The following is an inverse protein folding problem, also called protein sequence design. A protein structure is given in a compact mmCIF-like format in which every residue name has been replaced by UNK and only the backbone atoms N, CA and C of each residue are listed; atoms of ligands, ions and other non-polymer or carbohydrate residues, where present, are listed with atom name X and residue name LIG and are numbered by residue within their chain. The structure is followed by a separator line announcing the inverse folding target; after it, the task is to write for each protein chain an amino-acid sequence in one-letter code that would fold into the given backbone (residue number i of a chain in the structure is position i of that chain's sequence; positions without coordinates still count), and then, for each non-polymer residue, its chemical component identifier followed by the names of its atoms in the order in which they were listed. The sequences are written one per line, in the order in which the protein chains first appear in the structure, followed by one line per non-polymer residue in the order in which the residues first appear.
data_IF_709282017893
#
_entry.id   IF_709282017893
#
_cell.length_a   1.000
_cell.length_b   1.000
_cell.length_c   1.000
_cell.angle_alpha   90.00
_cell.angle_beta   90.00
_cell.angle_gamma   90.00
#
_symmetry.space_group_name_H-M   'P 1'
#
loop_
_entity.id
_entity.type
_entity.pdbx_description
1 polymer ?
#
# COMPACT_ATOMS: atom_id res chain seq x y z
N UNK A 1 4.99 -23.37 12.31
CA UNK A 1 3.37 -23.45 13.02
C UNK A 1 2.88 -21.81 12.58
N UNK A 2 3.50 -21.28 12.83
CA UNK A 2 3.34 -19.20 11.96
C UNK A 2 2.78 -19.09 10.71
N UNK A 3 3.64 -19.74 9.91
CA UNK A 3 3.28 -18.96 8.37
C UNK A 3 1.94 -20.13 8.14
N UNK A 4 1.79 -21.32 8.28
CA UNK A 4 0.14 -21.92 8.01
C UNK A 4 -0.77 -20.79 8.96
N UNK A 5 -0.92 -20.55 10.43
CA UNK A 5 -1.80 -19.50 11.03
C UNK A 5 -1.77 -18.31 10.50
N UNK A 6 -0.63 -17.64 9.86
CA UNK A 6 -0.98 -16.37 8.88
C UNK A 6 -1.72 -16.59 7.97
N UNK A 7 -0.99 -17.60 6.43
CA UNK A 7 -2.00 -17.92 5.65
C UNK A 7 -3.70 -18.58 5.93
N UNK A 8 -4.26 -18.86 6.88
CA UNK A 8 -5.16 -18.82 7.43
C UNK A 8 -5.95 -17.59 7.61
N UNK A 9 -5.19 -16.71 8.40
CA UNK A 9 -6.15 -15.66 8.74
C UNK A 9 -6.42 -14.72 7.82
N UNK A 10 -5.20 -14.54 6.74
CA UNK A 10 -5.27 -13.90 5.45
C UNK A 10 -6.23 -14.33 4.40
N UNK A 11 -6.54 -15.96 4.52
CA UNK A 11 -7.87 -16.71 3.56
C UNK A 11 -8.77 -16.34 4.47
N UNK A 12 -9.34 -15.92 6.00
CA UNK A 12 -10.56 -15.70 6.52
C UNK A 12 -10.48 -14.59 6.13
N UNK A 13 -9.75 -13.65 6.38
CA UNK A 13 -9.87 -11.80 5.81
C UNK A 13 -10.46 -11.89 4.35
N UNK A 14 -10.15 -12.55 3.48
CA UNK A 14 -10.28 -12.16 2.23
C UNK A 14 -11.80 -13.48 2.32
N UNK A 15 -11.73 -14.28 2.89
CA UNK A 15 -13.50 -14.56 2.81
C UNK A 15 -14.61 -13.59 3.65
N UNK A 16 -14.16 -13.51 4.38
CA UNK A 16 -14.92 -12.40 4.97
C UNK A 16 -15.38 -10.97 4.14
N UNK A 17 -14.18 -10.50 3.56
CA UNK A 17 -14.50 -9.25 2.62
C UNK A 17 -14.75 -9.67 1.51
N UNK A 18 -14.75 -10.50 0.56
CA UNK A 18 -15.30 -11.20 -0.45
C UNK A 18 -16.29 -11.35 -0.06
N UNK A 19 -17.47 -11.89 0.87
CA UNK A 19 -18.91 -11.96 1.07
C UNK A 19 -19.67 -10.47 1.80
N UNK A 20 -18.36 -9.76 2.31
CA UNK A 20 -19.14 -8.47 2.51
C UNK A 20 -19.01 -7.57 1.14
N UNK A 21 -18.46 -7.77 0.57
CA UNK A 21 -18.41 -6.92 -1.19
C UNK A 21 -19.04 -7.02 -2.26
N UNK A 22 -18.60 -8.54 -2.47
CA UNK A 22 -18.97 -8.85 -3.89
C UNK A 22 -19.92 -10.37 -3.52
N UNK A 23 -20.47 -10.62 -2.35
CA UNK A 23 -21.13 -11.54 -2.18
C UNK A 23 -21.41 -12.91 -2.95
N UNK A 24 -22.69 -12.47 -3.71
CA UNK A 24 -22.79 -13.52 -4.71
C UNK A 24 -22.94 -12.99 -6.09
N UNK A 25 -22.96 -11.57 -6.25
CA UNK A 25 -22.54 -11.20 -7.54
C UNK A 25 -21.07 -11.00 -8.28
N UNK A 26 -21.94 -11.45 -9.84
CA UNK A 26 -21.11 -11.65 -10.61
C UNK A 26 -20.21 -10.31 -11.32
N UNK A 27 -20.29 -9.24 -11.06
CA UNK A 27 -19.44 -7.82 -11.24
C UNK A 27 -19.66 -7.04 -9.88
N UNK A 28 -18.82 -6.24 -10.51
CA UNK A 28 -18.89 -4.98 -9.04
C UNK A 28 -18.37 -3.34 -10.23
N UNK A 29 -19.25 -2.48 -10.07
CA UNK A 29 -18.87 -1.46 -10.62
C UNK A 29 -17.62 -0.42 -9.24
N UNK A 30 -17.38 0.43 -10.39
CA UNK A 30 -16.32 1.77 -9.36
C UNK A 30 -16.78 2.09 -8.24
N UNK A 31 -18.25 2.56 -8.18
CA UNK A 31 -18.88 3.49 -7.22
C UNK A 31 -19.37 2.10 -6.01
N UNK A 32 -19.87 0.66 -6.47
CA UNK A 32 -19.80 0.08 -5.66
C UNK A 32 -18.82 -0.32 -4.64
N UNK A 33 -17.75 -0.62 -5.30
CA UNK A 33 -16.18 -0.82 -4.71
C UNK A 33 -15.48 0.55 -3.23
N UNK A 34 -16.27 1.88 -4.42
CA UNK A 34 -16.07 3.05 -3.50
C UNK A 34 -16.66 3.11 -2.26
N UNK A 35 -18.24 2.61 -2.61
CA UNK A 35 -19.22 2.72 -1.20
C UNK A 35 -18.71 1.25 -0.56
N UNK A 36 -18.57 0.36 -0.59
CA UNK A 36 -18.30 -0.92 -0.30
C UNK A 36 -17.81 -0.93 1.30
N UNK A 37 -17.72 -1.88 2.38
CA UNK A 37 -17.83 -1.75 3.70
C UNK A 37 -16.03 -2.44 3.69
N UNK A 38 -15.10 -1.48 3.17
CA UNK A 38 -13.74 -2.28 3.13
C UNK A 38 -12.60 -1.16 4.10
N UNK A 39 -12.01 -1.97 4.65
CA UNK A 39 -11.11 -0.95 5.21
C UNK A 39 -10.15 -0.04 4.15
N UNK A 40 -9.59 0.88 4.74
CA UNK A 40 -9.77 2.33 4.68
C UNK A 40 -8.32 1.71 3.16
N UNK A 41 -6.96 1.05 3.76
CA UNK A 41 -6.04 0.67 2.92
C UNK A 41 -6.27 -0.19 1.75
N UNK A 42 -7.00 -1.40 2.21
CA UNK A 42 -7.30 -2.07 1.04
C UNK A 42 -8.42 -1.77 -0.06
N UNK A 43 -9.22 -0.35 0.07
CA UNK A 43 -9.79 0.22 -0.38
C UNK A 43 -9.18 1.34 -1.76
N UNK A 44 -8.34 1.97 -0.76
CA UNK A 44 -7.04 2.95 -1.29
C UNK A 44 -6.69 1.82 -2.22
N UNK A 45 -6.20 0.45 -1.89
CA UNK A 45 -5.30 -0.17 -2.89
C UNK A 45 -6.01 -0.43 -4.27
N UNK A 46 -7.23 -1.26 -3.82
CA UNK A 46 -7.83 -1.43 -4.96
C UNK A 46 -8.64 -0.23 -6.19
N UNK A 47 -8.77 0.88 -5.54
CA UNK A 47 -9.37 2.25 -6.84
C UNK A 47 -8.15 2.45 -7.44
N UNK A 48 -6.66 2.40 -6.74
CA UNK A 48 -5.24 2.70 -6.73
C UNK A 48 -4.88 1.45 -8.37
N UNK A 49 -5.47 0.42 -8.37
CA UNK A 49 -4.72 -0.53 -9.05
C UNK A 49 -5.63 -0.31 -10.93
N UNK A 50 -7.11 -0.09 -10.25
CA UNK A 50 -7.91 0.23 -11.35
C UNK A 50 -6.91 1.80 -12.29
N UNK A 51 -6.61 2.54 -11.26
CA UNK A 51 -6.56 3.91 -11.87
C UNK A 51 -5.06 3.45 -12.76
N UNK A 52 -4.16 3.37 -11.88
CA UNK A 52 -2.62 2.27 -12.41
C UNK A 52 -2.90 1.58 -14.09
N UNK A 53 -3.58 0.70 -14.29
CA UNK A 53 -4.06 0.09 -15.08
C UNK A 53 -5.00 1.29 -16.35
N UNK A 54 -5.87 1.73 -15.76
CA UNK A 54 -6.28 2.98 -17.15
C UNK A 54 -5.17 3.70 -17.63
N UNK A 55 -4.56 4.14 -16.42
CA UNK A 55 -2.79 5.02 -16.91
C UNK A 55 -2.39 3.76 -18.29
N UNK A 56 -1.92 3.44 -17.49
CA UNK A 56 -0.98 2.30 -18.47
C UNK A 56 -1.75 1.54 -19.76
N UNK A 57 -3.12 1.58 -19.80
CA UNK A 57 -3.57 1.04 -20.93
C UNK A 57 -4.01 2.44 -21.84
N UNK A 58 -3.87 3.29 -21.87
CA UNK A 58 -4.08 4.59 -22.14
C UNK A 58 -2.72 5.60 -22.40
N UNK A 59 -1.38 5.17 -21.89
CA UNK A 59 -0.11 5.38 -21.95
C UNK A 59 0.12 4.53 -23.38
N UNK A 60 -0.56 2.89 -23.42
CA UNK A 60 -0.02 2.35 -24.62
C UNK A 60 -0.49 2.25 -25.95
N UNK A 61 -1.06 3.60 -25.80
CA UNK A 61 -1.86 3.98 -27.20
C UNK A 61 -1.06 5.20 -27.88
N UNK A 62 -0.02 4.45 -28.93
CA UNK A 62 0.29 5.38 -29.54
C UNK A 62 0.59 5.11 -31.01
N UNK A 63 1.22 6.23 -32.02
CA UNK A 63 1.52 6.17 -33.49
C UNK A 63 2.42 6.89 -34.46
N UNK A 64 3.20 6.49 -35.10
CA UNK A 64 4.52 7.32 -35.06
C UNK A 64 3.79 8.63 -36.54
N UNK A 65 2.34 8.75 -36.63
CA UNK A 65 1.62 9.87 -37.51
C UNK A 65 1.27 10.58 -36.05
N UNK A 66 1.17 10.62 -35.14
CA UNK A 66 0.91 11.59 -34.30
C UNK A 66 2.06 11.73 -32.94
N UNK A 67 1.10 13.33 -32.40
CA UNK A 67 2.88 13.93 -31.90
C UNK A 67 1.49 13.74 -30.09
N UNK A 68 2.25 12.67 -29.55
CA UNK A 68 2.12 12.01 -28.35
C UNK A 68 2.54 12.92 -27.34
N UNK A 69 3.30 13.62 -27.66
CA UNK A 69 4.15 14.16 -26.14
C UNK A 69 3.82 16.14 -26.66
N UNK A 70 2.46 16.48 -27.10
CA UNK A 70 1.89 17.83 -27.11
C UNK A 70 0.64 17.65 -25.81
N UNK A 71 1.11 18.34 -24.84
CA UNK A 71 0.54 19.30 -23.54
C UNK A 71 -0.53 19.03 -23.81
N UNK A 72 -1.71 19.20 -24.94
CA UNK A 72 -2.66 19.21 -25.32
C UNK A 72 -3.66 17.93 -25.62
N UNK A 73 -2.50 16.77 -25.71
CA UNK A 73 -2.81 15.43 -25.64
C UNK A 73 -2.59 14.51 -24.63
N UNK A 74 -1.75 15.37 -23.52
CA UNK A 74 -1.06 14.98 -22.39
C UNK A 74 -2.33 15.11 -21.25
N UNK A 75 -3.05 16.20 -21.18
CA UNK A 75 -4.13 16.99 -20.59
C UNK A 75 -5.63 16.01 -21.05
N UNK A 76 -5.56 15.80 -22.19
CA UNK A 76 -6.98 15.05 -23.03
C UNK A 76 -7.00 13.47 -22.34
N UNK A 77 -5.21 13.06 -22.31
CA UNK A 77 -5.29 11.54 -21.94
C UNK A 77 -5.75 11.34 -20.58
N UNK A 78 -5.47 12.81 -19.83
CA UNK A 78 -5.59 12.33 -18.01
C UNK A 78 -7.23 12.59 -17.99
N UNK A 79 -7.82 13.36 -19.04
CA UNK A 79 -8.84 13.46 -19.09
C UNK A 79 -9.73 12.12 -19.49
N UNK A 80 -9.54 11.60 -19.88
CA UNK A 80 -10.20 10.61 -20.91
C UNK A 80 -9.80 9.12 -19.52
N UNK A 81 -8.47 8.93 -18.85
CA UNK A 81 -8.06 8.14 -17.87
C UNK A 81 -9.70 8.19 -16.83
N UNK A 82 -9.88 9.75 -16.21
CA UNK A 82 -10.24 10.17 -15.60
C UNK A 82 -11.98 9.29 -15.59
N UNK A 83 -12.39 9.75 -16.90
CA UNK A 83 -14.21 9.00 -17.37
C UNK A 83 -13.59 7.53 -16.98
N UNK A 84 -12.79 7.08 -17.63
CA UNK A 84 -12.56 5.24 -18.00
C UNK A 84 -12.25 4.65 -16.73
N UNK A 85 -12.24 5.16 -15.66
CA UNK A 85 -11.78 4.43 -14.23
C UNK A 85 -13.72 4.57 -13.72
N UNK A 86 -14.32 5.35 -13.99
CA UNK A 86 -15.56 5.59 -13.23
C UNK A 86 -16.81 4.94 -14.57
N UNK A 87 -15.63 4.24 -15.19
CA UNK A 87 -16.88 3.31 -16.30
C UNK A 87 -16.59 1.68 -15.87
N UNK A 88 -15.80 1.69 -15.02
CA UNK A 88 -15.18 0.01 -14.88
C UNK A 88 -16.31 -0.57 -14.64
N UNK A 89 -16.50 -2.14 -14.81
CA UNK A 89 -17.38 -3.03 -14.40
C UNK A 89 -16.29 -3.68 -14.07
N UNK A 90 -15.60 -4.74 -13.19
CA UNK A 90 -14.54 -5.66 -12.64
C UNK A 90 -15.59 -6.96 -12.75
N UNK A 91 -15.41 -8.02 -13.00
CA UNK A 91 -16.16 -9.16 -13.22
C UNK A 91 -15.68 -9.90 -12.03
N UNK A 92 -15.83 -10.63 -11.18
CA UNK A 92 -15.78 -11.47 -10.08
C UNK A 92 -14.84 -11.80 -9.81
N UNK A 93 -14.42 -12.54 -10.99
CA UNK A 93 -12.75 -13.21 -10.72
C UNK A 93 -12.04 -12.38 -10.89
N UNK A 94 -11.76 -11.06 -11.66
CA UNK A 94 -10.86 -10.01 -11.62
C UNK A 94 -11.01 -9.04 -10.18
N UNK A 95 -11.92 -8.80 -9.75
CA UNK A 95 -12.26 -8.63 -8.30
C UNK A 95 -11.64 -9.32 -7.71
N UNK A 96 -11.85 -10.32 -7.22
CA UNK A 96 -11.10 -11.50 -6.31
C UNK A 96 -9.40 -12.13 -6.34
N UNK A 97 -9.19 -11.84 -7.44
CA UNK A 97 -7.74 -11.15 -7.83
C UNK A 97 -7.22 -9.79 -7.25
N UNK A 98 -7.87 -8.88 -7.23
CA UNK A 98 -7.66 -7.76 -6.59
C UNK A 98 -7.58 -7.82 -5.08
N UNK A 99 -8.90 -7.85 -4.88
CA UNK A 99 -8.87 -8.47 -3.24
C UNK A 99 -8.20 -9.28 -2.62
N UNK A 100 -7.37 -10.07 -2.98
CA UNK A 100 -6.66 -11.65 -2.54
C UNK A 100 -5.53 -10.41 -2.12
N UNK A 101 -4.60 -10.03 -3.72
CA UNK A 101 -3.19 -9.20 -4.02
C UNK A 101 -3.74 -7.67 -2.83
N UNK A 102 -5.06 -7.18 -2.27
CA UNK A 102 -5.06 -6.00 -1.78
C UNK A 102 -4.93 -6.64 0.13
N UNK A 103 -5.42 -7.48 0.49
CA UNK A 103 -5.18 -8.43 1.71
C UNK A 103 -4.01 -8.59 1.52
N UNK A 104 -3.15 -9.16 0.99
CA UNK A 104 -1.41 -9.40 1.06
C UNK A 104 -0.48 -8.32 1.15
N UNK A 105 -0.88 -7.45 0.29
CA UNK A 105 0.05 -5.93 0.33
C UNK A 105 -0.21 -5.65 1.53
N UNK A 106 -1.58 -5.20 2.03
CA UNK A 106 -1.71 -4.50 3.37
C UNK A 106 -1.49 -5.31 4.46
N UNK A 107 -1.12 -6.75 4.44
CA UNK A 107 -0.53 -7.24 5.68
C UNK A 107 0.58 -7.03 5.58
N UNK A 108 1.36 -6.98 4.31
CA UNK A 108 2.48 -6.86 4.03
C UNK A 108 3.75 -5.61 4.50
N UNK A 109 2.63 -4.76 4.02
CA UNK A 109 2.88 -3.21 4.46
C UNK A 109 2.99 -2.73 5.71
N UNK A 110 1.68 -3.42 6.64
CA UNK A 110 1.54 -3.31 8.14
C UNK A 110 2.63 -4.03 8.75
N UNK A 111 3.09 -5.04 8.57
CA UNK A 111 4.12 -5.84 9.16
C UNK A 111 6.08 -5.13 8.92
N UNK A 112 5.62 -4.45 7.79
CA UNK A 112 6.92 -4.10 6.97
C UNK A 112 7.16 -2.95 6.42
N UNK A 113 6.49 -1.48 6.86
CA UNK A 113 6.11 -0.58 5.86
C UNK A 113 7.23 0.04 4.90
N UNK A 114 8.72 0.23 5.77
CA UNK A 114 9.51 1.17 4.98
C UNK A 114 9.90 -0.29 3.58
N UNK A 115 10.24 -1.44 3.82
CA UNK A 115 10.40 -2.02 2.80
C UNK A 115 9.36 -2.51 1.88
N UNK A 116 8.32 -2.06 2.53
CA UNK A 116 6.58 -2.30 1.43
C UNK A 116 7.06 -0.99 0.49
N UNK A 117 7.32 0.01 1.29
CA UNK A 117 7.17 1.32 0.30
C UNK A 117 7.82 1.20 -0.90
N UNK A 118 9.35 0.69 -0.68
CA UNK A 118 10.11 0.56 -1.19
C UNK A 118 10.15 -0.35 -2.86
N UNK A 119 9.42 -1.74 -2.47
CA UNK A 119 9.17 -2.53 -3.26
C UNK A 119 8.13 -2.09 -3.91
N UNK A 120 7.23 -1.27 -3.82
CA UNK A 120 6.11 -0.57 -4.29
C UNK A 120 6.43 0.44 -4.81
N UNK A 121 7.39 1.38 -5.14
CA UNK A 121 7.72 2.14 -5.71
C UNK A 121 8.72 1.79 -6.59
N UNK A 122 9.82 0.88 -6.34
CA UNK A 122 10.73 0.65 -7.23
C UNK A 122 10.26 -0.50 -7.97
N UNK A 123 10.30 -1.33 -7.36
CA UNK A 123 9.95 -2.93 -7.83
C UNK A 123 11.18 -3.93 -8.25
N UNK A 124 11.60 -3.36 -9.60
CA UNK A 124 12.65 -3.91 -10.04
C UNK A 124 13.95 -2.82 -10.16
N UNK A 125 13.33 -2.10 -10.73
CA UNK A 125 13.99 -0.56 -11.06
C UNK A 125 15.22 -0.28 -9.77
N UNK A 126 15.84 0.72 -10.06
CA UNK A 126 17.27 1.31 -9.24
C UNK A 126 16.78 2.27 -9.11
N UNK A 127 16.26 3.42 -10.00
CA UNK A 127 15.66 4.55 -9.98
C UNK A 127 13.99 4.75 -10.10
N UNK A 128 13.97 5.75 -9.56
CA UNK A 128 12.13 6.31 -10.24
C UNK A 128 12.66 7.82 -10.24
N UNK A 129 11.29 8.37 -11.26
CA UNK A 129 11.15 10.13 -11.06
C UNK A 129 10.39 10.33 -9.82
N UNK A 130 10.48 11.55 -9.46
CA UNK A 130 9.64 11.75 -7.97
C UNK A 130 8.21 11.65 -8.59
N UNK A 131 7.59 12.18 -10.02
CA UNK A 131 6.42 11.93 -10.29
C UNK A 131 5.74 11.09 -10.19
N UNK A 132 6.45 9.82 -10.51
CA UNK A 132 6.17 8.51 -10.47
C UNK A 132 5.87 7.48 -9.31
N UNK A 133 7.11 8.38 -8.14
CA UNK A 133 7.01 8.28 -6.96
C UNK A 133 6.09 8.63 -5.89
N UNK A 134 5.39 9.86 -6.26
CA UNK A 134 4.54 10.81 -6.05
C UNK A 134 3.12 10.01 -5.97
N UNK A 135 2.91 9.56 -7.05
CA UNK A 135 1.75 8.75 -8.08
C UNK A 135 1.92 7.46 -6.75
N UNK A 136 2.76 7.03 -6.99
CA UNK A 136 2.81 4.93 -6.23
C UNK A 136 2.15 5.22 -4.92
N UNK A 137 2.96 6.48 -4.14
CA UNK A 137 3.18 6.97 -2.50
C UNK A 137 1.64 7.08 -2.32
N UNK A 138 0.79 8.06 -3.31
CA UNK A 138 -0.63 8.17 -2.69
C UNK A 138 -1.61 7.69 -1.92
N UNK A 139 -1.30 6.06 -2.24
CA UNK A 139 -2.13 5.30 -2.29
C UNK A 139 -2.29 4.14 -1.19
N UNK A 140 -0.99 5.20 -0.19
CA UNK A 140 -0.84 4.40 1.22
C UNK A 140 -1.32 5.10 2.17
N UNK A 141 -2.31 4.70 2.90
CA UNK A 141 -2.72 5.61 3.95
C UNK A 141 -2.82 5.32 5.65
N UNK A 142 -2.30 4.49 5.93
CA UNK A 142 -1.42 3.91 7.20
C UNK A 142 -0.32 4.38 7.12
N UNK A 143 0.18 4.57 8.60
CA UNK A 143 1.73 5.15 9.02
C UNK A 143 1.89 6.25 7.72
N UNK A 144 1.13 6.96 7.47
CA UNK A 144 0.93 8.33 6.56
C UNK A 144 2.46 9.21 6.84
N UNK A 145 2.66 9.18 8.18
CA UNK A 145 3.85 10.41 8.11
C UNK A 145 5.14 9.94 7.52
N UNK A 146 5.12 8.63 7.29
CA UNK A 146 6.47 7.93 6.14
C UNK A 146 6.11 8.86 4.94
N UNK A 147 4.61 8.42 3.88
CA UNK A 147 4.42 9.38 2.79
C UNK A 147 5.01 10.52 2.78
N UNK A 148 3.81 11.45 4.18
CA UNK A 148 4.01 12.94 3.62
C UNK A 148 5.06 13.70 3.83
N UNK A 149 6.13 12.97 5.22
CA UNK A 149 7.52 13.77 5.02
C UNK A 149 8.67 13.79 4.23
N UNK A 150 8.29 12.16 3.35
CA UNK A 150 9.14 11.93 1.99
C UNK A 150 8.68 12.78 0.88
N UNK A 151 7.43 12.95 0.43
CA UNK A 151 6.65 13.84 -0.29
C UNK A 151 7.23 15.22 -0.29
N UNK A 152 7.05 15.78 1.03
CA UNK A 152 8.11 17.44 1.51
C UNK A 152 9.16 17.18 1.57
N UNK A 153 9.71 16.25 1.67
CA UNK A 153 11.06 16.50 1.56
C UNK A 153 11.27 16.59 -0.04
N UNK A 154 11.20 15.48 -1.17
CA UNK A 154 11.33 15.81 -2.69
C UNK A 154 10.63 16.78 -3.01
N UNK A 155 9.66 17.49 -2.50
CA UNK A 155 9.75 19.21 -3.08
C UNK A 155 10.44 20.18 -3.01
N UNK A 156 10.55 19.94 -1.64
CA UNK A 156 11.57 20.99 -0.67
C UNK A 156 12.95 21.19 -1.69
N UNK A 157 13.37 20.11 -1.60
CA UNK A 157 14.86 19.64 -2.45
C UNK A 157 14.93 19.64 -3.80
N UNK A 158 13.69 19.70 -4.25
CA UNK A 158 13.16 19.86 -5.95
C UNK A 158 13.87 18.75 -6.54
N UNK A 159 13.49 17.49 -5.56
CA UNK A 159 14.47 16.23 -6.92
C UNK A 159 13.76 15.91 -7.72
N UNK A 160 14.18 15.66 -8.89
CA UNK A 160 13.28 14.68 -9.88
C UNK A 160 13.60 13.66 -10.03
N UNK A 161 14.66 13.05 -9.95
CA UNK A 161 14.61 11.24 -9.54
C UNK A 161 15.25 10.91 -8.26
N UNK A 162 15.36 9.71 -7.63
CA UNK A 162 15.99 8.73 -6.76
C UNK A 162 16.16 7.86 -6.89
N UNK A 163 17.50 7.24 -6.72
CA UNK A 163 17.39 6.07 -6.44
C UNK A 163 16.50 5.00 -5.56
N UNK A 164 16.40 3.20 -5.43
CA UNK A 164 16.33 2.63 -4.64
C UNK A 164 17.17 3.17 -3.11
N UNK A 165 18.28 3.09 -3.31
CA UNK A 165 19.20 3.13 -1.86
C UNK A 165 18.66 4.32 -1.13
N UNK A 166 18.50 5.50 -2.21
CA UNK A 166 18.48 6.68 -1.67
C UNK A 166 17.42 7.05 -0.62
N UNK A 167 16.10 6.21 -1.54
CA UNK A 167 15.02 6.47 -1.04
C UNK A 167 14.86 5.86 0.55
N UNK A 168 15.26 4.33 0.12
CA UNK A 168 15.04 3.59 1.34
C UNK A 168 15.63 4.11 3.00
N UNK A 169 17.00 5.02 2.98
CA UNK A 169 17.83 5.56 3.78
C UNK A 169 17.74 6.66 4.14
N UNK A 170 16.23 7.64 3.19
CA UNK A 170 15.27 8.82 3.79
C UNK A 170 14.10 8.04 4.48
N UNK A 171 13.62 6.46 4.26
CA UNK A 171 11.88 6.61 4.60
C UNK A 171 12.65 5.74 6.03
N UNK A 172 13.83 5.13 6.26
CA UNK A 172 14.57 5.03 7.48
C UNK A 172 15.25 6.15 8.40
N UNK A 173 15.31 7.19 7.95
CA UNK A 173 15.41 8.34 8.78
C UNK A 173 14.33 9.16 9.48
N UNK A 174 13.57 8.96 8.28
CA UNK A 174 12.05 9.52 8.67
C UNK A 174 11.42 8.77 9.93
N UNK A 175 11.54 7.42 9.72
CA UNK A 175 10.67 6.41 10.81
C UNK A 175 11.48 6.48 12.01
N UNK A 176 13.03 6.50 11.70
CA UNK A 176 13.87 6.49 13.18
C UNK A 176 13.55 7.87 14.21
N UNK A 177 13.09 9.03 13.26
CA UNK A 177 13.27 10.45 13.84
C UNK A 177 12.17 10.61 14.36
N UNK A 178 10.94 9.84 14.46
CA UNK A 178 9.40 9.78 14.44
C UNK A 178 9.61 8.93 15.79
N UNK A 179 9.65 7.51 16.00
CA UNK A 179 9.76 6.40 16.75
C UNK A 179 10.57 6.85 17.66
N UNK A 180 11.93 7.69 17.68
CA UNK A 180 12.80 8.03 18.46
C UNK A 180 12.00 9.26 19.70
N UNK A 181 11.04 9.92 19.36
CA UNK A 181 10.52 11.12 19.62
C UNK A 181 8.99 10.20 20.67
N UNK A 182 8.55 9.45 20.31
CA UNK A 182 7.62 8.48 20.84
C UNK A 182 7.71 7.87 22.25
N UNK A 183 6.77 8.32 23.14
CA UNK A 183 6.85 7.34 24.43
C UNK A 183 5.89 6.12 24.22
N UNK A 184 6.08 5.25 25.26
CA UNK A 184 5.98 4.33 25.02
C UNK A 184 4.22 3.63 24.32
N UNK A 185 3.31 4.45 24.77
CA UNK A 185 1.82 4.48 24.51
C UNK A 185 1.63 4.89 23.02
N UNK A 186 2.54 6.08 22.61
CA UNK A 186 2.46 6.64 21.31
C UNK A 186 3.32 5.47 20.45
N UNK A 187 4.30 5.03 20.23
CA UNK A 187 4.86 3.71 19.89
C UNK A 187 3.90 2.49 20.03
N UNK A 188 3.02 1.93 21.05
CA UNK A 188 2.58 0.94 21.18
C UNK A 188 0.79 1.70 19.99
N UNK A 189 0.73 2.79 19.82
CA UNK A 189 -0.42 2.92 18.62
C UNK A 189 -0.74 2.50 17.45
N UNK A 190 0.56 2.26 16.83
CA UNK A 190 1.60 2.35 15.83
C UNK A 190 1.25 0.69 15.04
N UNK A 191 1.20 -0.38 16.85
CA UNK A 191 0.44 -1.87 16.67
C UNK A 191 -0.67 -1.87 16.00
N UNK A 192 -1.79 -0.81 16.43
CA UNK A 192 -2.82 -0.92 16.49
C UNK A 192 -3.29 -1.21 14.61
N UNK A 193 -2.92 -0.66 13.41
CA UNK A 193 -3.52 -1.27 12.41
C UNK A 193 -3.29 -2.46 12.65
N UNK A 194 -2.21 -3.20 12.68
CA UNK A 194 -1.89 -4.68 12.58
C UNK A 194 -2.88 -5.31 13.16
N UNK A 195 -3.57 -5.15 14.67
CA UNK A 195 -4.57 -6.18 15.50
C UNK A 195 -5.88 -5.25 14.87
N UNK A 196 -6.47 -4.07 14.41
CA UNK A 196 -7.35 -4.05 13.58
C UNK A 196 -7.69 -5.09 12.24
N UNK A 197 -6.07 -5.27 11.34
CA UNK A 197 -6.00 -6.10 10.43
C UNK A 197 -6.32 -7.45 11.01
N UNK A 198 -6.06 -7.63 11.87
CA UNK A 198 -6.05 -9.11 12.27
C UNK A 198 -7.56 -9.51 12.97
N UNK A 199 -8.22 -8.68 13.84
CA UNK A 199 -9.52 -8.71 13.98
C UNK A 199 -10.28 -9.13 12.76
N UNK A 200 -10.21 -8.21 11.65
CA UNK A 200 -11.20 -8.81 9.95
C UNK A 200 -11.31 -10.31 9.74
N UNK A 201 -9.98 -10.79 10.42
CA UNK A 201 -10.30 -12.55 10.38
C UNK A 201 -10.68 -13.41 11.47
N UNK A 202 -11.30 -12.49 12.58
CA UNK A 202 -11.39 -12.84 13.74
C UNK A 202 -10.49 -13.31 14.73
N UNK A 203 -9.43 -12.99 14.71
CA UNK A 203 -8.30 -13.16 15.48
C UNK A 203 -7.97 -11.59 16.77
N UNK A 204 -8.18 -12.14 17.88
CA UNK A 204 -7.89 -10.80 19.00
C UNK A 204 -6.63 -11.22 18.96
N UNK A 205 -5.64 -11.88 18.83
CA UNK A 205 -4.05 -12.33 19.34
C UNK A 205 -3.13 -11.96 18.04
N UNK A 206 -1.99 -11.42 17.84
CA UNK A 206 -0.89 -10.93 16.80
C UNK A 206 -0.20 -11.61 17.28
N UNK A 207 0.54 -12.55 16.14
CA UNK A 207 1.64 -13.83 16.67
C UNK A 207 2.61 -13.18 16.45
N UNK A 208 3.30 -12.85 17.41
CA UNK A 208 4.80 -12.59 18.48
C UNK A 208 5.91 -12.64 16.96
N UNK A 209 5.90 -13.39 16.08
CA UNK A 209 6.76 -13.15 14.60
C UNK A 209 6.15 -11.98 13.60
N UNK A 210 5.07 -11.54 14.25
CA UNK A 210 5.06 -10.20 13.31
C UNK A 210 5.03 -8.81 13.94
N UNK A 211 4.95 -9.20 15.14
CA UNK A 211 5.28 -8.04 16.41
C UNK A 211 6.70 -7.79 16.56
N UNK A 212 7.59 -8.58 16.06
CA UNK A 212 8.96 -9.09 16.16
C UNK A 212 9.57 -8.07 14.65
N UNK A 213 8.66 -8.83 13.42
CA UNK A 213 9.14 -8.08 12.19
C UNK A 213 8.81 -6.67 12.45
N UNK A 214 7.68 -6.26 12.72
CA UNK A 214 7.62 -4.82 13.07
C UNK A 214 8.59 -3.78 13.51
N UNK A 215 8.89 -4.26 14.93
CA UNK A 215 10.11 -3.30 15.43
C UNK A 215 11.30 -3.83 15.52
N UNK A 216 11.35 -4.79 14.44
CA UNK A 216 12.45 -4.56 13.62
C UNK A 216 12.94 -4.12 12.68
N UNK A 217 11.76 -3.67 11.89
CA UNK A 217 11.97 -2.54 10.58
C UNK A 217 11.46 -1.36 10.92
N UNK A 218 10.88 -1.07 12.53
CA UNK A 218 11.10 0.22 13.18
C UNK A 218 12.73 0.62 13.55
N UNK A 219 13.32 -0.93 13.93
CA UNK A 219 14.85 -0.44 14.32
C UNK A 219 15.03 -0.03 15.67
N UNK A 220 13.93 0.14 16.61
CA UNK A 220 13.75 0.25 18.03
C UNK A 220 14.81 -0.41 18.87
N UNK A 221 15.98 -0.28 19.27
CA UNK A 221 16.75 -1.45 20.05
C UNK A 221 15.81 -1.48 21.11
N UNK A 222 15.85 -0.41 21.85
CA UNK A 222 14.75 -1.06 23.76
C UNK A 222 13.76 -2.19 23.48
N UNK A 223 13.05 -2.09 22.11
CA UNK A 223 12.00 -3.37 22.07
C UNK A 223 13.02 -4.46 21.24
N UNK A 224 13.80 -4.30 20.84
CA UNK A 224 14.23 -5.66 20.34
C UNK A 224 15.03 -6.68 21.36
N UNK A 225 15.36 -5.91 22.41
CA UNK A 225 16.03 -6.67 23.60
C UNK A 225 14.99 -7.29 24.25
N UNK A 226 13.76 -6.62 24.43
CA UNK A 226 12.73 -7.71 25.28
C UNK A 226 11.74 -8.27 24.26
N UNK A 227 12.08 -8.14 23.28
CA UNK A 227 11.24 -9.14 22.42
C UNK A 227 11.98 -10.76 22.08
N UNK A 228 13.73 -10.15 22.36
CA UNK A 228 14.42 -11.60 22.29
C UNK A 228 14.63 -12.35 24.04
N UNK A 229 13.84 -11.51 24.69
CA UNK A 229 13.67 -12.34 25.64
C UNK A 229 12.34 -13.75 25.66
N UNK A 230 11.83 -12.82 25.33
CA UNK A 230 10.34 -13.36 24.81
C UNK A 230 9.88 -14.74 23.82
N UNK A 231 10.96 -14.26 23.18
CA UNK A 231 11.23 -15.86 21.89
C UNK A 231 12.22 -16.92 21.85
N UNK A 232 13.45 -16.39 22.91
CA UNK A 232 14.58 -17.20 23.57
C UNK A 232 13.74 -18.41 24.55
#
# INVERSE_FOLDING_TARGET
MTDEKIKTVLKTIFSNLSEKTIGKADQLSYDEIQAADLPRQIRTFLLAELEFTARTYVKSIKSARFNFQDDSISEARNAFVRHLIKTVTLKREDYLKLLDMAVVIQFRYLCRPQKMLAEQVFGQMKEQSAAEIADRLRNFSDYRYLVNVFLQYLEKKKIESITREKFEKIIFGIDQKITDSYDDHDFLMLLKPIYEFFDLGGETEVPVIILTEFIREKSVPRLEKILYELTA
#
